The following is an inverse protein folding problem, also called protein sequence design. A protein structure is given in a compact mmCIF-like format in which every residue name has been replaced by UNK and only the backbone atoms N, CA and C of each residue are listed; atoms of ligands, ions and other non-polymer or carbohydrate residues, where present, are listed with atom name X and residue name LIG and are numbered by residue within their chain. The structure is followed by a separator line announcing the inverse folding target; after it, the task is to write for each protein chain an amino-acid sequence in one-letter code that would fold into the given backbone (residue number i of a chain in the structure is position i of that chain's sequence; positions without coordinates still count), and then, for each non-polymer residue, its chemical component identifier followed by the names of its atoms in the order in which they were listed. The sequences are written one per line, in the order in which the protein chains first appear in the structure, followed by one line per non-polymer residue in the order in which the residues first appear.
data_IF_811449396214
#
_entry.id   IF_811449396214
#
_cell.length_a   1.000
_cell.length_b   1.000
_cell.length_c   1.000
_cell.angle_alpha   90.00
_cell.angle_beta   90.00
_cell.angle_gamma   90.00
#
_symmetry.space_group_name_H-M   'P 1'
#
loop_
_entity.id
_entity.type
_entity.pdbx_description
1 polymer ?
#
# COMPACT_ATOMS: atom_id res chain seq x y z
N UNK A 1 -64.46 0.01 -20.28
CA UNK A 1 -63.49 0.92 -19.59
C UNK A 1 -62.36 -0.22 -19.14
N UNK A 2 -62.06 -1.49 -19.88
CA UNK A 2 -60.73 -2.40 -19.49
C UNK A 2 -59.55 -2.24 -20.41
N UNK A 3 -59.52 -1.65 -21.64
CA UNK A 3 -58.64 -1.60 -22.61
C UNK A 3 -57.85 0.03 -22.11
N UNK A 4 -58.11 0.24 -21.37
CA UNK A 4 -56.68 1.66 -20.65
C UNK A 4 -56.50 1.23 -19.86
N UNK A 5 -56.86 0.22 -18.78
CA UNK A 5 -56.01 -0.55 -17.70
C UNK A 5 -55.04 -1.35 -18.57
N UNK A 6 -55.04 -1.96 -19.41
CA UNK A 6 -54.24 -2.89 -20.38
C UNK A 6 -52.75 -2.28 -20.86
N UNK A 7 -53.21 -0.94 -21.67
CA UNK A 7 -52.21 0.20 -21.97
C UNK A 7 -51.67 0.81 -21.09
N UNK A 8 -51.51 0.90 -20.13
CA UNK A 8 -50.78 1.96 -18.98
C UNK A 8 -50.52 0.58 -18.21
N UNK A 9 -50.41 -0.39 -17.99
CA UNK A 9 -49.58 -1.59 -17.48
C UNK A 9 -48.35 -1.64 -18.66
N UNK A 10 -48.64 -1.58 -20.14
CA UNK A 10 -47.83 -2.06 -21.03
C UNK A 10 -46.83 -0.90 -21.04
N UNK A 11 -47.01 0.22 -20.70
CA UNK A 11 -46.39 1.50 -20.27
C UNK A 11 -45.26 1.43 -19.45
N UNK A 12 -45.22 0.94 -18.22
CA UNK A 12 -44.85 0.59 -17.31
C UNK A 12 -43.71 0.03 -17.06
N UNK A 13 -43.96 -1.32 -17.95
CA UNK A 13 -42.76 -2.45 -18.33
C UNK A 13 -42.09 -1.81 -19.56
N UNK A 14 -41.85 -1.22 -20.25
CA UNK A 14 -41.04 -0.32 -21.02
C UNK A 14 -39.99 0.76 -20.40
N UNK A 15 -40.08 0.83 -19.21
CA UNK A 15 -38.91 1.86 -18.68
C UNK A 15 -37.95 1.15 -18.26
N UNK A 16 -37.52 -0.28 -17.92
CA UNK A 16 -36.94 -0.91 -16.81
C UNK A 16 -35.88 -1.59 -17.96
N UNK A 17 -35.57 -1.30 -18.84
CA UNK A 17 -34.30 -1.29 -19.85
C UNK A 17 -33.53 -0.55 -19.38
N UNK A 18 -32.83 -0.06 -18.53
CA UNK A 18 -31.67 0.90 -18.62
C UNK A 18 -30.27 -0.39 -19.36
N UNK A 19 -29.65 0.18 -20.42
CA UNK A 19 -28.80 -0.28 -20.79
C UNK A 19 -27.75 -0.47 -19.81
N UNK A 20 -27.12 -1.58 -19.32
CA UNK A 20 -26.43 -1.73 -18.12
C UNK A 20 -24.91 -1.56 -19.49
N UNK A 21 -24.58 0.06 -19.55
CA UNK A 21 -23.50 0.67 -19.81
C UNK A 21 -22.17 -0.52 -18.46
N UNK A 22 -21.73 -1.08 -19.60
CA UNK A 22 -20.12 -1.49 -18.82
C UNK A 22 -19.44 -1.01 -19.04
N UNK A 23 -19.79 -0.68 -17.58
CA UNK A 23 -17.79 0.93 -17.62
C UNK A 23 -17.25 -0.35 -16.99
N UNK A 24 -16.23 -0.12 -18.49
CA UNK A 24 -15.07 -1.09 -18.85
C UNK A 24 -14.16 -0.12 -17.60
N UNK A 25 -14.17 -0.72 -16.36
CA UNK A 25 -12.86 0.06 -15.65
C UNK A 25 -11.78 -0.22 -16.48
N UNK A 26 -11.45 0.74 -16.59
CA UNK A 26 -9.19 -0.05 -16.90
C UNK A 26 -8.96 -0.32 -16.31
N UNK A 27 -9.05 -1.56 -15.99
CA UNK A 27 -7.67 -2.02 -15.16
C UNK A 27 -6.14 -1.59 -14.84
N UNK A 28 -6.50 -0.61 -13.91
CA UNK A 28 -5.03 -0.21 -12.99
C UNK A 28 -4.11 -1.59 -13.14
N UNK A 29 -3.23 -1.01 -13.40
CA UNK A 29 -2.22 -2.53 -13.61
C UNK A 29 -2.15 -2.54 -12.15
N UNK A 30 -2.15 -4.15 -12.10
CA UNK A 30 -2.09 -5.04 -10.22
C UNK A 30 -0.54 -4.68 -10.41
N UNK A 31 -0.74 -4.08 -9.53
CA UNK A 31 0.93 -4.00 -8.03
C UNK A 31 1.17 -4.63 -7.66
N UNK A 32 -0.02 -5.68 -7.61
CA UNK A 32 0.24 -7.34 -6.81
C UNK A 32 1.09 -7.95 -7.88
N UNK A 33 0.73 -8.31 -9.03
CA UNK A 33 1.62 -9.83 -9.84
C UNK A 33 3.05 -9.37 -9.91
N UNK A 34 3.97 -8.16 -8.84
CA UNK A 34 5.49 -8.59 -9.11
C UNK A 34 5.62 -9.55 -7.58
N UNK A 35 5.22 -9.66 -6.52
CA UNK A 35 4.99 -10.69 -5.83
C UNK A 35 5.17 -12.03 -5.32
N UNK A 36 3.93 -12.30 -6.28
CA UNK A 36 3.64 -13.81 -6.28
C UNK A 36 3.91 -15.13 -7.54
N UNK A 37 4.90 -15.21 -7.83
CA UNK A 37 5.57 -16.30 -8.34
C UNK A 37 5.90 -17.75 -7.55
N UNK A 38 5.25 -18.43 -7.12
CA UNK A 38 5.48 -19.45 -6.61
C UNK A 38 5.90 -20.46 -7.06
N UNK A 39 7.27 -20.96 -6.60
CA UNK A 39 7.99 -22.00 -6.60
C UNK A 39 8.68 -22.31 -7.92
N UNK A 40 9.88 -23.03 -7.57
CA UNK A 40 10.67 -23.59 -8.46
C UNK A 40 11.85 -22.80 -8.87
N UNK A 41 12.45 -21.90 -8.79
CA UNK A 41 13.72 -20.98 -9.31
C UNK A 41 14.47 -20.93 -8.73
N UNK A 42 15.92 -21.45 -8.74
CA UNK A 42 16.86 -21.45 -8.20
C UNK A 42 16.90 -19.83 -7.35
N UNK A 43 17.32 -19.91 -6.09
CA UNK A 43 17.46 -18.42 -5.86
C UNK A 43 18.36 -17.51 -6.22
N UNK A 44 18.04 -16.48 -7.46
CA UNK A 44 18.69 -15.70 -7.94
C UNK A 44 18.12 -14.71 -7.23
N UNK A 45 18.31 -14.28 -6.23
CA UNK A 45 18.39 -13.34 -5.61
C UNK A 45 18.35 -11.81 -6.72
N UNK A 46 17.75 -11.67 -6.99
CA UNK A 46 17.31 -9.80 -8.37
C UNK A 46 18.63 -9.09 -6.94
N UNK A 47 19.91 -8.76 -8.02
CA UNK A 47 20.90 -8.06 -7.71
C UNK A 47 20.33 -6.53 -7.39
N UNK A 48 20.20 -5.98 -6.12
CA UNK A 48 19.74 -4.26 -6.13
C UNK A 48 20.90 -3.85 -7.01
N UNK A 49 19.86 -2.97 -8.18
CA UNK A 49 20.96 -2.02 -9.00
C UNK A 49 21.28 -0.60 -8.14
N UNK A 50 20.60 0.20 -7.86
CA UNK A 50 20.93 1.32 -7.09
C UNK A 50 20.57 1.24 -5.97
N UNK A 51 20.04 0.40 -4.80
CA UNK A 51 19.65 0.56 -3.38
C UNK A 51 20.40 -0.51 -3.29
N UNK A 52 21.72 -0.57 -1.93
CA UNK A 52 22.51 -0.48 -1.01
C UNK A 52 22.40 -1.57 -0.29
N UNK A 53 21.51 -0.38 0.66
CA UNK A 53 20.83 -1.15 1.99
C UNK A 53 19.72 -0.44 2.14
N UNK A 54 18.59 -1.10 3.16
CA UNK A 54 17.47 -0.51 3.37
C UNK A 54 16.88 -1.12 5.21
N UNK A 55 16.55 -0.36 5.44
CA UNK A 55 16.04 -1.02 6.77
C UNK A 55 14.45 -0.54 6.99
N UNK A 56 13.58 -1.38 7.72
CA UNK A 56 12.64 -0.66 8.77
C UNK A 56 12.64 -1.39 10.11
N UNK A 57 12.52 -0.82 11.21
CA UNK A 57 11.98 -1.26 12.56
C UNK A 57 10.84 -0.53 13.14
N UNK A 58 10.04 -1.23 13.47
CA UNK A 58 9.65 -0.87 14.64
C UNK A 58 9.53 -1.05 16.20
N UNK A 59 8.92 -0.33 16.89
CA UNK A 59 9.07 -0.38 18.60
C UNK A 59 8.10 0.10 19.36
N UNK A 60 7.20 -0.16 19.99
CA UNK A 60 5.91 0.52 21.10
C UNK A 60 6.84 0.72 22.22
N UNK A 61 6.29 2.13 22.88
CA UNK A 61 6.41 2.40 24.22
C UNK A 61 5.67 3.51 24.41
N UNK A 62 4.99 3.59 26.02
CA UNK A 62 4.76 4.99 26.33
C UNK A 62 3.36 5.25 25.62
N UNK A 63 2.53 4.38 25.23
CA UNK A 63 1.55 4.77 24.44
C UNK A 63 1.90 4.94 22.81
N UNK A 64 3.22 5.19 22.19
CA UNK A 64 3.24 5.35 20.78
C UNK A 64 4.20 4.21 20.41
N UNK A 65 3.99 4.41 18.73
CA UNK A 65 4.95 3.47 18.00
C UNK A 65 5.87 4.59 17.55
N UNK A 66 6.87 3.65 17.59
CA UNK A 66 7.91 4.31 16.69
C UNK A 66 8.47 3.41 15.82
N UNK A 67 8.62 4.56 14.19
CA UNK A 67 9.27 3.17 13.37
C UNK A 67 10.51 4.20 12.32
N UNK A 68 11.21 3.44 12.79
CA UNK A 68 12.49 4.13 12.32
C UNK A 68 12.87 3.39 10.49
N UNK A 69 13.15 4.15 9.59
CA UNK A 69 13.48 3.31 8.14
C UNK A 69 14.33 4.37 7.49
N UNK A 70 15.73 3.63 6.95
CA UNK A 70 16.58 3.84 6.17
C UNK A 70 16.43 3.31 5.05
N UNK A 71 17.30 3.94 3.74
CA UNK A 71 17.27 3.72 2.63
C UNK A 71 19.46 4.11 1.90
N UNK A 72 19.88 3.41 1.86
CA UNK A 72 20.75 3.78 1.44
C UNK A 72 21.29 3.74 0.10
N UNK A 73 21.48 4.01 -0.82
CA UNK A 73 21.80 3.82 -2.62
C UNK A 73 23.01 3.93 -2.47
N UNK A 74 23.58 3.19 -3.62
CA UNK A 74 25.08 3.28 -4.73
C UNK A 74 25.58 4.25 -4.67
N UNK A 75 27.15 4.90 -5.41
CA UNK A 75 27.71 5.79 -5.42
C UNK A 75 26.84 6.93 -6.62
N UNK A 76 26.02 6.20 -7.88
CA UNK A 76 25.76 6.57 -8.48
C UNK A 76 24.50 7.41 -8.48
N UNK A 77 23.53 7.04 -7.29
CA UNK A 77 22.49 7.62 -6.62
C UNK A 77 22.68 8.93 -6.27
N UNK A 78 22.19 9.83 -6.80
CA UNK A 78 21.74 11.23 -6.45
C UNK A 78 20.85 11.71 -5.60
N UNK A 79 19.65 10.55 -5.57
CA UNK A 79 17.81 10.94 -4.65
C UNK A 79 17.52 9.68 -4.45
N UNK A 80 16.98 10.11 -3.29
CA UNK A 80 16.38 8.99 -1.90
C UNK A 80 15.20 9.38 -1.44
N UNK A 81 14.67 8.16 -1.33
CA UNK A 81 13.19 8.86 -0.55
C UNK A 81 12.23 7.60 0.45
N UNK A 82 11.72 8.44 0.96
CA UNK A 82 11.09 6.95 2.17
C UNK A 82 9.31 7.25 2.19
N UNK A 83 8.92 6.24 1.91
CA UNK A 83 7.03 6.57 2.37
C UNK A 83 7.22 5.66 3.51
N UNK A 84 6.85 5.95 4.32
CA UNK A 84 6.28 5.09 5.98
C UNK A 84 4.91 5.44 6.00
N UNK A 85 4.22 4.31 6.40
CA UNK A 85 2.91 4.13 6.35
C UNK A 85 3.05 3.35 7.99
N UNK A 86 2.10 4.00 8.59
CA UNK A 86 1.46 2.99 10.22
C UNK A 86 0.21 2.23 9.74
N UNK A 87 0.50 0.92 9.99
CA UNK A 87 -1.00 0.22 9.45
C UNK A 87 -1.27 -0.62 10.95
N UNK A 88 -2.62 -0.73 11.58
CA UNK A 88 -3.56 -1.20 11.98
C UNK A 88 -4.35 -2.13 11.94
N UNK A 89 -4.57 -3.46 12.37
CA UNK A 89 -4.57 -4.52 12.44
C UNK A 89 -6.30 -4.48 12.67
N UNK A 90 -7.50 -4.43 11.28
CA UNK A 90 -9.14 -4.29 12.03
C UNK A 90 -9.59 -5.39 10.92
N UNK A 91 -10.50 -6.10 11.64
CA UNK A 91 -11.43 -7.53 10.96
C UNK A 91 -10.23 -8.31 10.11
N UNK A 92 -9.14 -8.22 10.69
CA UNK A 92 -8.21 -9.39 9.95
C UNK A 92 -8.02 -8.67 8.30
N UNK A 93 -8.20 -7.45 8.26
CA UNK A 93 -7.25 -6.57 7.89
C UNK A 93 -6.33 -5.30 8.03
N UNK A 94 -5.09 -5.14 7.50
CA UNK A 94 -4.55 -4.11 7.53
C UNK A 94 -4.45 -2.71 7.04
N UNK A 95 -4.95 -1.58 7.64
CA UNK A 95 -5.40 -0.57 7.32
C UNK A 95 -4.95 0.83 7.87
N UNK A 96 -4.06 1.68 6.51
CA UNK A 96 -3.42 2.81 6.86
C UNK A 96 -3.56 3.71 7.35
N UNK A 97 -3.24 3.77 8.85
CA UNK A 97 -3.58 4.69 9.61
C UNK A 97 -2.79 6.10 9.78
N UNK A 98 -1.74 5.92 9.62
CA UNK A 98 -1.02 7.55 9.24
C UNK A 98 -0.04 7.13 8.06
N UNK A 99 0.27 7.99 7.15
CA UNK A 99 1.40 8.15 6.70
C UNK A 99 2.58 9.67 6.74
N UNK A 100 3.98 9.14 5.82
CA UNK A 100 4.40 10.26 6.34
C UNK A 100 5.46 9.68 4.80
N UNK A 101 6.49 10.90 4.49
CA UNK A 101 7.45 11.02 3.64
C UNK A 101 8.63 11.81 4.08
N UNK A 102 9.32 11.11 3.16
CA UNK A 102 10.81 12.01 3.28
C UNK A 102 11.95 11.94 1.90
N UNK A 103 12.07 12.68 1.31
CA UNK A 103 12.59 12.88 -0.34
C UNK A 103 13.76 13.78 0.11
N UNK A 104 15.36 13.19 -0.20
CA UNK A 104 16.62 14.60 -0.27
C UNK A 104 17.02 14.09 -1.51
N UNK A 105 17.80 15.02 -2.13
CA UNK A 105 18.97 14.90 -2.98
C UNK A 105 19.95 14.28 -1.84
N UNK A 106 20.62 13.04 -2.74
CA UNK A 106 21.41 12.42 -2.08
C UNK A 106 21.25 11.36 -1.81
N UNK A 107 22.58 10.32 -1.67
CA UNK A 107 22.24 8.84 -2.12
C UNK A 107 21.64 7.82 -0.66
N UNK A 108 21.67 8.67 0.40
CA UNK A 108 21.31 8.48 1.65
C UNK A 108 19.96 9.31 2.60
N UNK A 109 18.71 8.30 2.67
CA UNK A 109 17.66 8.47 3.50
C UNK A 109 17.51 7.98 5.04
N UNK A 110 17.03 9.14 5.82
CA UNK A 110 16.58 8.35 7.36
C UNK A 110 15.18 9.23 7.44
N UNK A 111 14.53 8.43 7.88
CA UNK A 111 13.31 8.73 8.86
C UNK A 111 12.92 8.12 9.94
N UNK A 112 12.55 8.86 11.06
CA UNK A 112 11.99 8.51 12.31
C UNK A 112 10.74 8.96 12.47
N UNK A 113 9.53 8.46 13.01
CA UNK A 113 8.40 8.74 13.45
C UNK A 113 7.43 8.06 14.27
N UNK A 114 7.17 9.06 15.25
CA UNK A 114 6.60 8.43 15.79
C UNK A 114 5.45 8.67 16.39
N UNK A 115 4.54 8.03 16.66
CA UNK A 115 2.61 8.16 16.63
C UNK A 115 2.13 7.61 17.94
N UNK A 116 1.38 8.21 18.39
CA UNK A 116 0.29 8.00 19.22
C UNK A 116 -0.89 6.89 18.62
N UNK A 117 -0.87 6.00 19.91
CA UNK A 117 -2.30 4.75 19.52
C UNK A 117 -2.94 3.91 20.22
N UNK A 118 -3.94 3.77 20.27
CA UNK A 118 -4.72 3.16 21.27
C UNK A 118 -4.11 1.77 21.91
N UNK A 119 -3.88 1.60 22.82
CA UNK A 119 -3.91 -0.29 23.87
C UNK A 119 -4.80 -1.14 23.05
N UNK A 120 -4.70 -2.19 23.16
CA UNK A 120 -5.06 -3.29 22.83
C UNK A 120 -5.36 -3.49 21.41
N UNK A 121 -4.21 -3.08 20.64
CA UNK A 121 -4.39 -3.07 18.79
C UNK A 121 -3.32 -3.72 18.64
N UNK A 122 -3.45 -3.92 17.08
CA UNK A 122 -1.97 -4.75 17.10
C UNK A 122 -1.94 -3.54 15.78
N UNK A 123 -0.19 -3.44 15.38
CA UNK A 123 0.23 -2.56 14.34
C UNK A 123 1.31 -2.92 13.73
N UNK A 124 1.43 -2.73 12.30
CA UNK A 124 3.03 -2.77 11.74
C UNK A 124 3.05 -1.51 11.02
N UNK A 125 4.51 -1.32 10.82
CA UNK A 125 5.08 -0.12 9.51
C UNK A 125 5.11 -1.37 8.31
N UNK A 126 4.70 -0.69 7.11
CA UNK A 126 5.33 -0.42 5.69
C UNK A 126 6.17 0.34 5.42
N UNK A 127 7.09 0.09 4.69
CA UNK A 127 7.71 1.37 4.23
C UNK A 127 8.20 0.79 2.90
N UNK A 128 7.95 1.70 2.40
CA UNK A 128 8.21 2.23 0.66
C UNK A 128 9.64 3.03 0.22
N UNK A 129 10.76 2.46 -0.10
CA UNK A 129 12.15 3.20 -0.25
C UNK A 129 12.17 3.13 -1.63
N UNK A 130 13.13 4.25 -2.32
CA UNK A 130 13.59 4.29 -3.49
C UNK A 130 14.72 4.98 -3.27
N UNK A 131 15.32 4.31 -4.52
CA UNK A 131 17.28 5.08 -4.55
C UNK A 131 17.44 5.17 -6.26
N UNK A 132 17.47 6.33 -6.97
CA UNK A 132 17.60 6.62 -8.35
C UNK A 132 15.89 6.32 -9.28
N UNK A 133 15.71 4.94 -9.70
CA UNK A 133 14.65 4.24 -10.19
C UNK A 133 14.52 3.08 -9.55
N UNK A 134 15.10 2.62 -8.60
CA UNK A 134 14.77 1.01 -7.58
C UNK A 134 13.40 1.58 -6.72
N UNK A 135 12.90 0.55 -6.05
CA UNK A 135 12.03 0.73 -4.65
C UNK A 135 11.71 -0.36 -4.82
N UNK A 136 11.98 -0.37 -3.11
CA UNK A 136 11.73 -1.47 -2.26
C UNK A 136 10.73 -1.34 -1.40
N UNK A 137 9.64 -2.16 -0.81
CA UNK A 137 8.63 -2.05 0.44
C UNK A 137 9.04 -3.27 1.22
N UNK A 138 9.17 -2.74 2.47
CA UNK A 138 9.65 -3.51 3.75
C UNK A 138 8.12 -3.70 4.26
N UNK A 139 8.03 -4.11 4.86
CA UNK A 139 6.99 -4.72 6.58
C UNK A 139 7.62 -4.70 7.36
N UNK A 140 7.44 -4.61 8.66
CA UNK A 140 7.80 -4.80 9.55
C UNK A 140 7.04 -5.80 10.42
N UNK A 141 7.79 -6.39 11.45
CA UNK A 141 7.12 -7.77 12.79
C UNK A 141 5.87 -6.65 13.03
N UNK A 142 4.98 -7.39 13.39
CA UNK A 142 3.71 -6.86 14.00
C UNK A 142 4.08 -6.45 15.66
N UNK A 143 3.34 -5.21 15.95
CA UNK A 143 3.61 -5.37 17.58
C UNK A 143 2.00 -4.94 18.13
N UNK A 144 2.12 -5.81 19.52
CA UNK A 144 0.73 -5.45 19.89
C UNK A 144 1.07 -4.42 21.32
N UNK A 145 0.19 -3.02 20.97
CA UNK A 145 0.76 -2.44 21.77
C UNK A 145 -0.83 -2.30 23.42
#
# INVERSE_FOLDING_TARGET
MKIKKIISIFLYISIIIIPLNLISFAEEPDLLDIIYTKENQKNITPISVFILNCSCRISASDGNIKINASVVGKSSVNKTSIIIKLQELKSEHWVDIKTSSKKIGGKTCSSSNSYSVSENHTYRAMVIVSAGNETKMLVSTSQKY
#
